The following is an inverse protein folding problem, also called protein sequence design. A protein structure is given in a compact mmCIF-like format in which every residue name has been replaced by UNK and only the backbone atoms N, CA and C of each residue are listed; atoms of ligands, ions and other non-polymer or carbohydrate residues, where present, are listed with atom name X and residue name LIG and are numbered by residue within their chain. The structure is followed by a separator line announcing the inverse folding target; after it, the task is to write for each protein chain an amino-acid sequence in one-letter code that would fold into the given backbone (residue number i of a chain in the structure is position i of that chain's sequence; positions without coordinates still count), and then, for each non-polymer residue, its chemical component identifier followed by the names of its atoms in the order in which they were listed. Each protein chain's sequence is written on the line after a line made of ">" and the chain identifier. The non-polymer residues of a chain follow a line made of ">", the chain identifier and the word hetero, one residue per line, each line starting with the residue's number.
data_IF_984644573218
#
_entry.id   IF_984644573218
#
_cell.length_a   1.000
_cell.length_b   1.000
_cell.length_c   1.000
_cell.angle_alpha   90.00
_cell.angle_beta   90.00
_cell.angle_gamma   90.00
#
_symmetry.space_group_name_H-M   'P 1'
#
loop_
_entity.id
_entity.type
_entity.pdbx_description
1 polymer ?
#
# COMPACT_ATOMS: atom_id res chain seq x y z
N UNK A 1 29.79 -22.54 -22.56
CA UNK A 1 29.39 -21.62 -23.02
C UNK A 1 28.03 -21.01 -22.27
N UNK A 2 27.54 -22.11 -21.67
CA UNK A 2 26.11 -22.37 -21.23
C UNK A 2 25.77 -21.32 -19.68
N UNK A 3 26.97 -21.49 -19.06
CA UNK A 3 27.34 -20.94 -17.79
C UNK A 3 27.62 -19.77 -17.57
N UNK A 4 27.74 -18.94 -18.42
CA UNK A 4 28.50 -17.82 -18.69
C UNK A 4 27.21 -16.81 -19.18
N UNK A 5 26.04 -17.44 -20.14
CA UNK A 5 24.69 -16.99 -20.76
C UNK A 5 24.08 -17.25 -19.33
N UNK A 6 23.71 -18.15 -18.22
CA UNK A 6 23.20 -18.37 -17.34
C UNK A 6 23.35 -17.24 -15.84
N UNK A 7 24.45 -17.15 -15.95
CA UNK A 7 25.39 -15.59 -15.30
C UNK A 7 24.54 -14.64 -15.32
N UNK A 8 24.84 -14.23 -17.06
CA UNK A 8 24.37 -13.12 -17.32
C UNK A 8 23.13 -12.90 -17.55
N UNK A 9 22.33 -13.84 -17.51
CA UNK A 9 21.09 -13.61 -16.97
C UNK A 9 20.47 -13.19 -16.03
N UNK A 10 21.11 -13.83 -14.92
CA UNK A 10 20.94 -13.46 -13.51
C UNK A 10 21.79 -12.16 -13.12
N UNK A 11 22.56 -11.80 -13.62
CA UNK A 11 23.35 -10.44 -13.48
C UNK A 11 21.91 -9.16 -13.81
N UNK A 12 21.54 -9.71 -15.09
CA UNK A 12 20.59 -8.73 -16.10
C UNK A 12 19.35 -8.69 -14.73
N UNK A 13 18.49 -9.86 -14.84
CA UNK A 13 17.48 -9.44 -13.31
C UNK A 13 17.55 -8.67 -12.12
N UNK A 14 18.62 -8.46 -11.98
CA UNK A 14 18.97 -7.66 -10.25
C UNK A 14 19.38 -6.11 -11.09
N UNK A 15 19.91 -6.44 -12.23
CA UNK A 15 19.99 -4.93 -12.61
C UNK A 15 19.31 -4.42 -13.56
N UNK A 16 18.65 -4.47 -14.08
CA UNK A 16 17.61 -3.86 -14.67
C UNK A 16 16.34 -2.89 -13.69
N UNK A 17 16.13 -3.82 -13.02
CA UNK A 17 15.19 -3.34 -12.35
C UNK A 17 15.86 -2.16 -11.29
N UNK A 18 17.00 -2.28 -11.04
CA UNK A 18 18.04 -1.46 -9.92
C UNK A 18 18.31 -0.23 -10.80
N UNK A 19 18.49 -0.37 -12.05
CA UNK A 19 18.48 0.99 -12.55
C UNK A 19 17.10 1.65 -13.24
N UNK A 20 16.03 1.00 -13.73
CA UNK A 20 14.58 1.82 -13.48
C UNK A 20 14.56 2.69 -12.02
N UNK A 21 15.13 1.40 -10.91
CA UNK A 21 14.54 1.95 -9.62
C UNK A 21 15.07 3.79 -9.41
N UNK A 22 16.81 3.61 -9.76
CA UNK A 22 17.47 4.45 -9.38
C UNK A 22 17.45 5.63 -10.17
N UNK A 23 16.51 5.50 -11.72
CA UNK A 23 15.87 6.64 -12.89
C UNK A 23 14.52 7.14 -11.63
N UNK A 24 13.56 5.76 -11.43
CA UNK A 24 12.49 6.67 -10.50
C UNK A 24 13.09 7.38 -9.18
N UNK A 25 13.90 7.12 -8.34
CA UNK A 25 14.37 7.21 -7.47
C UNK A 25 14.83 9.06 -8.00
N UNK A 26 15.57 9.50 -8.38
CA UNK A 26 16.13 10.37 -9.26
C UNK A 26 15.29 11.43 -10.04
N UNK A 27 14.16 10.99 -10.42
CA UNK A 27 12.99 11.88 -11.05
C UNK A 27 12.09 11.96 -10.09
N UNK A 28 11.91 11.76 -8.71
CA UNK A 28 11.04 11.69 -8.13
C UNK A 28 11.83 12.65 -6.77
N UNK A 29 13.32 12.94 -6.92
CA UNK A 29 14.52 14.03 -6.02
C UNK A 29 14.29 15.38 -6.73
N UNK A 30 14.08 15.58 -7.98
CA UNK A 30 13.51 16.22 -9.01
C UNK A 30 12.26 17.26 -8.90
N UNK A 31 11.64 17.13 -8.54
CA UNK A 31 9.92 17.06 -8.49
C UNK A 31 10.30 18.06 -7.05
N UNK A 32 10.07 19.46 -7.02
CA UNK A 32 10.07 20.72 -6.15
C UNK A 32 8.95 20.29 -5.53
N UNK A 33 8.64 19.71 -3.88
CA UNK A 33 7.85 19.35 -3.33
C UNK A 33 7.55 21.49 -2.94
N UNK A 34 6.20 21.98 -3.07
CA UNK A 34 5.79 23.38 -2.25
C UNK A 34 6.02 22.39 -0.59
N UNK A 35 6.99 22.99 -0.14
CA UNK A 35 7.61 22.42 1.20
C UNK A 35 6.39 23.47 1.95
N UNK A 36 5.55 22.49 2.85
CA UNK A 36 4.69 23.08 3.66
C UNK A 36 5.19 23.43 4.95
N UNK A 37 6.08 24.46 5.28
CA UNK A 37 6.38 24.30 6.26
C UNK A 37 5.64 24.28 7.85
N UNK A 38 6.01 22.61 8.28
CA UNK A 38 5.69 22.58 9.13
C UNK A 38 6.52 24.13 10.07
N UNK A 39 6.48 24.53 11.39
CA UNK A 39 7.04 25.47 12.12
C UNK A 39 8.34 25.56 12.49
N UNK A 40 9.22 26.12 11.44
CA UNK A 40 11.04 25.92 11.29
C UNK A 40 11.30 25.61 12.29
N UNK A 41 10.79 25.76 13.49
CA UNK A 41 11.52 26.12 15.08
C UNK A 41 11.47 24.88 16.37
N UNK A 42 10.53 23.60 15.28
CA UNK A 42 10.11 22.29 15.83
C UNK A 42 10.62 21.32 15.77
N UNK A 43 11.19 20.60 16.66
CA UNK A 43 12.32 19.16 16.36
C UNK A 43 11.79 18.27 17.11
N UNK A 44 11.62 16.93 16.04
CA UNK A 44 11.08 15.75 16.87
C UNK A 44 12.43 14.87 17.38
N UNK A 45 11.99 14.11 18.29
CA UNK A 45 13.15 13.92 19.23
C UNK A 45 12.63 12.39 19.91
N UNK A 46 13.25 11.84 20.20
CA UNK A 46 12.90 10.48 21.05
C UNK A 46 13.48 10.74 22.44
N UNK A 47 12.25 10.31 23.55
CA UNK A 47 12.44 10.61 24.57
C UNK A 47 12.04 9.69 25.57
N UNK A 48 12.64 9.49 26.70
CA UNK A 48 12.24 8.49 27.95
C UNK A 48 11.57 9.11 29.17
N UNK A 49 10.34 9.23 29.31
CA UNK A 49 9.68 9.73 30.56
C UNK A 49 10.61 9.22 31.45
N UNK A 50 10.79 10.41 32.80
CA UNK A 50 11.74 9.39 34.14
C UNK A 50 10.81 9.84 34.94
N UNK A 51 9.70 11.21 35.32
CA UNK A 51 8.87 11.24 36.16
C UNK A 51 7.80 11.38 34.96
N UNK A 52 6.49 11.84 36.22
CA UNK A 52 5.87 12.80 36.12
C UNK A 52 4.84 13.83 36.91
N UNK A 53 5.45 15.11 36.48
CA UNK A 53 4.96 16.25 37.27
C UNK A 53 3.53 16.08 37.72
N UNK A 54 2.41 16.49 36.64
CA UNK A 54 1.58 16.51 36.91
C UNK A 54 0.37 15.60 36.13
N UNK A 55 -0.32 15.06 36.88
CA UNK A 55 -1.31 13.90 36.08
C UNK A 55 -3.15 14.41 36.34
N UNK A 56 -3.70 14.82 35.13
CA UNK A 56 -5.06 15.32 35.32
C UNK A 56 -5.87 14.02 33.97
N UNK A 57 -4.93 12.85 33.95
CA UNK A 57 -5.79 12.07 33.13
C UNK A 57 -6.82 10.88 34.10
N UNK A 58 -7.01 11.47 35.03
CA UNK A 58 -7.79 10.06 36.05
C UNK A 58 -7.34 9.00 36.23
N UNK A 59 -6.04 8.47 35.20
CA UNK A 59 -5.57 7.05 35.48
C UNK A 59 -6.61 6.33 34.41
N UNK A 60 -7.03 7.29 33.15
CA UNK A 60 -7.59 6.63 31.98
C UNK A 60 -6.64 7.00 30.81
N UNK A 61 -6.26 6.13 29.88
CA UNK A 61 -5.58 5.85 29.01
C UNK A 61 -5.99 7.08 28.16
N UNK A 62 -7.06 7.52 28.11
CA UNK A 62 -7.80 8.09 26.68
C UNK A 62 -8.46 9.85 27.73
N UNK A 63 -8.27 11.15 27.02
CA UNK A 63 -8.49 11.80 28.06
C UNK A 63 -7.85 12.66 28.78
N UNK A 64 -7.87 14.07 29.35
CA UNK A 64 -7.35 14.52 30.15
C UNK A 64 -5.80 15.25 29.76
N UNK A 65 -4.94 15.33 30.80
CA UNK A 65 -3.18 16.43 30.46
C UNK A 65 -2.85 15.46 31.57
N UNK A 66 -1.36 15.25 30.95
CA UNK A 66 -0.50 14.66 31.84
C UNK A 66 0.90 15.95 31.78
N UNK A 67 1.52 16.19 32.78
CA UNK A 67 2.85 16.77 32.15
C UNK A 67 4.02 16.03 32.93
N UNK A 68 4.75 15.67 31.78
CA UNK A 68 5.97 14.67 32.43
C UNK A 68 7.19 15.34 32.14
N UNK A 69 8.42 15.19 33.06
CA UNK A 69 9.62 15.00 32.80
C UNK A 69 10.15 14.19 31.87
N UNK A 70 10.77 14.12 30.64
CA UNK A 70 11.60 13.38 30.05
C UNK A 70 13.04 13.38 29.74
N UNK A 71 13.89 12.17 29.50
CA UNK A 71 15.61 12.38 28.70
C UNK A 71 15.48 11.79 27.64
N UNK A 72 16.08 12.69 26.37
CA UNK A 72 16.05 13.08 24.91
C UNK A 72 17.04 11.90 24.90
N UNK A 73 16.45 10.52 24.47
CA UNK A 73 17.51 9.88 23.57
C UNK A 73 18.15 10.07 22.44
N UNK A 74 17.39 10.12 21.51
CA UNK A 74 17.71 10.55 20.48
C UNK A 74 17.66 11.83 19.57
N UNK A 75 18.23 11.88 18.54
CA UNK A 75 18.35 13.27 18.02
C UNK A 75 19.11 14.68 18.68
N UNK A 76 19.16 15.67 17.63
CA UNK A 76 19.62 16.99 18.35
C UNK A 76 20.50 16.88 19.52
N UNK A 77 18.89 17.00 20.50
CA UNK A 77 19.39 17.34 22.03
C UNK A 77 19.62 16.11 22.92
N UNK A 78 20.14 14.57 22.25
CA UNK A 78 20.30 14.05 23.17
C UNK A 78 20.93 13.80 24.31
N UNK A 79 20.60 13.04 25.37
CA UNK A 79 21.39 13.48 26.62
C UNK A 79 20.53 15.17 27.73
N UNK A 80 20.06 15.33 27.08
CA UNK A 80 19.11 16.31 27.60
C UNK A 80 18.10 16.33 28.09
N UNK A 81 17.65 16.90 29.82
CA UNK A 81 16.38 16.55 30.19
C UNK A 81 15.51 17.58 29.26
N UNK A 82 13.70 17.76 28.90
CA UNK A 82 12.98 18.38 28.93
C UNK A 82 11.70 18.17 29.47
N UNK A 83 10.91 19.13 29.62
CA UNK A 83 9.77 18.97 30.39
C UNK A 83 8.73 18.95 29.06
N UNK A 84 7.73 17.96 29.03
CA UNK A 84 6.49 17.74 28.04
C UNK A 84 5.14 17.80 28.77
N UNK A 85 4.47 18.24 27.91
CA UNK A 85 3.17 18.94 28.00
C UNK A 85 2.72 17.70 27.22
N UNK A 86 1.47 17.00 27.31
CA UNK A 86 0.59 15.30 27.41
C UNK A 86 -0.56 15.80 27.22
N UNK A 87 -0.91 16.07 26.12
CA UNK A 87 -2.75 16.11 25.99
C UNK A 87 -3.14 15.04 25.10
N UNK A 88 -3.79 13.71 26.31
CA UNK A 88 -3.84 12.34 25.53
C UNK A 88 -5.34 12.92 24.92
N UNK A 89 -5.15 12.73 23.40
CA UNK A 89 -6.47 13.02 22.52
C UNK A 89 -6.17 11.76 21.82
N UNK A 90 -7.31 11.07 21.09
CA UNK A 90 -7.38 10.15 20.29
C UNK A 90 -5.99 9.90 19.72
N UNK A 91 -5.86 11.21 18.53
CA UNK A 91 -5.19 11.31 17.85
C UNK A 91 -3.91 11.55 17.97
N UNK A 92 -3.27 12.08 19.02
CA UNK A 92 -2.31 12.93 19.47
C UNK A 92 -1.88 12.01 21.29
N UNK A 93 -0.82 12.07 21.54
CA UNK A 93 -0.43 11.35 22.69
C UNK A 93 -0.51 9.91 23.24
N UNK A 94 0.01 10.04 24.81
CA UNK A 94 0.53 8.73 24.88
C UNK A 94 0.62 8.85 26.48
N UNK A 95 -0.34 7.99 27.15
CA UNK A 95 -0.26 7.67 28.15
C UNK A 95 0.68 6.78 29.19
N UNK A 96 1.21 8.19 29.62
CA UNK A 96 2.72 8.49 30.06
C UNK A 96 2.63 7.63 31.64
N UNK A 97 4.09 6.79 31.62
CA UNK A 97 4.32 6.25 32.84
C UNK A 97 6.12 6.61 33.19
N UNK A 98 6.58 5.96 34.25
CA UNK A 98 8.16 6.07 34.47
C UNK A 98 8.68 5.11 33.66
N UNK A 99 9.47 5.70 32.46
CA UNK A 99 10.02 4.00 31.76
C UNK A 99 9.75 4.56 30.58
N UNK A 100 8.20 5.19 29.98
CA UNK A 100 8.09 5.15 28.59
C UNK A 100 8.49 5.77 27.71
N UNK A 101 8.82 5.12 26.51
CA UNK A 101 10.04 5.40 25.29
C UNK A 101 8.44 6.50 24.82
N UNK A 102 8.43 7.72 24.49
CA UNK A 102 8.16 8.62 23.32
C UNK A 102 8.30 9.29 22.75
N UNK A 103 7.76 9.60 21.57
CA UNK A 103 8.23 10.47 20.11
C UNK A 103 7.76 11.99 20.87
N UNK A 104 8.47 13.22 21.38
CA UNK A 104 8.10 14.05 21.52
C UNK A 104 8.69 15.45 20.86
N UNK A 105 7.54 16.44 20.34
CA UNK A 105 8.09 17.38 19.62
C UNK A 105 8.66 18.37 20.22
N UNK A 106 9.96 18.97 20.71
CA UNK A 106 10.39 19.97 20.88
C UNK A 106 10.95 20.99 20.46
N UNK A 107 10.89 22.70 21.49
CA UNK A 107 11.32 23.88 20.76
C UNK A 107 12.68 24.24 22.12
N UNK A 108 14.03 24.23 21.45
CA UNK A 108 14.18 25.45 22.22
C UNK A 108 14.02 27.01 22.38
N UNK A 109 13.83 26.94 23.85
CA UNK A 109 13.79 28.54 23.95
C UNK A 109 14.59 29.26 24.75
N UNK A 110 15.49 30.43 24.96
CA UNK A 110 16.68 30.80 25.92
C UNK A 110 17.25 29.42 26.39
N UNK A 111 17.52 28.04 25.58
CA UNK A 111 18.28 27.12 26.34
C UNK A 111 17.54 26.35 26.87
N UNK A 112 15.97 26.42 26.82
CA UNK A 112 14.90 25.62 27.54
C UNK A 112 14.55 24.66 26.89
N UNK A 113 14.72 23.34 27.00
CA UNK A 113 14.13 22.25 26.26
C UNK A 113 12.47 22.08 26.17
N UNK A 114 11.60 23.01 25.75
CA UNK A 114 9.86 22.46 26.32
C UNK A 114 9.30 21.91 25.18
N UNK A 115 8.43 21.06 24.98
CA UNK A 115 7.62 20.63 23.99
C UNK A 115 6.58 20.02 24.45
N UNK A 116 5.63 19.24 23.61
CA UNK A 116 4.99 18.41 23.89
C UNK A 116 4.70 16.85 23.58
N UNK A 117 4.16 15.66 24.30
CA UNK A 117 4.25 14.37 23.65
C UNK A 117 3.86 14.37 22.12
N UNK A 118 4.41 13.70 21.67
CA UNK A 118 3.41 13.28 20.19
C UNK A 118 2.88 12.35 19.77
N UNK A 119 3.50 10.85 20.60
CA UNK A 119 3.02 9.51 20.46
C UNK A 119 4.11 8.70 21.37
N UNK A 120 3.81 7.42 21.31
CA UNK A 120 4.54 5.94 21.56
C UNK A 120 5.38 6.33 20.75
N UNK A 121 6.95 5.70 21.22
CA UNK A 121 8.09 5.49 20.27
C UNK A 121 7.64 3.77 20.15
N UNK A 122 7.08 3.92 18.65
CA UNK A 122 7.25 2.00 18.35
C UNK A 122 8.21 1.74 17.35
N UNK A 123 8.75 2.76 16.97
CA UNK A 123 10.09 2.54 16.13
C UNK A 123 10.54 0.75 15.81
N UNK A 124 11.54 0.66 17.67
CA UNK A 124 12.00 -0.34 17.98
C UNK A 124 10.68 -2.24 17.45
N UNK A 125 9.89 -1.56 17.57
CA UNK A 125 8.49 -2.79 17.18
C UNK A 125 8.93 -3.21 15.68
N UNK A 126 8.40 -1.90 15.13
CA UNK A 126 8.44 -2.20 13.81
C UNK A 126 9.45 -2.43 12.81
N UNK A 127 10.50 -2.13 13.55
CA UNK A 127 12.28 -2.52 12.70
C UNK A 127 11.94 -4.40 13.35
N UNK A 128 11.82 -5.06 14.44
CA UNK A 128 12.03 -6.18 14.73
C UNK A 128 10.85 -7.10 13.81
N UNK A 129 9.74 -6.62 13.87
CA UNK A 129 8.78 -6.96 12.84
C UNK A 129 9.17 -7.07 11.55
N UNK A 130 9.24 -5.66 10.75
CA UNK A 130 10.60 -5.64 9.62
C UNK A 130 11.25 -6.55 9.45
N UNK A 131 12.38 -6.82 9.96
CA UNK A 131 13.30 -7.96 10.19
C UNK A 131 12.79 -9.19 10.11
N UNK A 132 12.03 -9.31 10.80
CA UNK A 132 11.26 -10.71 10.85
C UNK A 132 10.61 -11.16 9.65
N UNK A 133 10.06 -10.62 8.83
CA UNK A 133 9.44 -10.73 7.74
C UNK A 133 9.80 -10.48 6.81
N UNK A 134 11.38 -9.66 6.99
CA UNK A 134 12.35 -9.79 5.85
C UNK A 134 12.89 -11.16 5.64
N UNK A 135 13.26 -11.57 6.63
CA UNK A 135 13.78 -13.07 7.17
C UNK A 135 12.94 -14.12 6.49
N UNK A 136 11.31 -14.35 6.97
CA UNK A 136 10.74 -15.18 6.07
C UNK A 136 10.49 -15.19 4.51
N UNK A 137 11.01 -13.84 4.05
CA UNK A 137 10.97 -13.37 2.75
C UNK A 137 12.23 -14.33 2.05
N UNK A 138 13.39 -14.15 2.91
CA UNK A 138 14.25 -14.35 2.41
C UNK A 138 14.80 -15.93 2.29
N UNK A 139 13.94 -16.91 3.35
CA UNK A 139 13.60 -18.29 3.11
C UNK A 139 12.74 -18.69 2.57
N UNK A 140 11.60 -18.34 2.21
CA UNK A 140 10.81 -18.23 0.36
C UNK A 140 11.60 -18.01 -0.77
N UNK A 141 12.99 -16.83 -0.66
CA UNK A 141 13.67 -16.77 -1.55
C UNK A 141 13.98 -15.02 -2.18
N UNK A 142 15.16 -14.97 -2.09
CA UNK A 142 15.92 -13.33 -1.85
C UNK A 142 15.06 -12.77 -3.08
N UNK A 143 14.66 -13.49 -4.26
CA UNK A 143 13.76 -12.29 -5.73
C UNK A 143 12.48 -12.20 -4.74
N UNK A 144 11.87 -12.87 -3.83
CA UNK A 144 10.44 -12.02 -3.18
C UNK A 144 10.72 -10.75 -2.80
N UNK A 145 11.54 -10.80 -1.65
CA UNK A 145 12.02 -9.35 -1.07
C UNK A 145 13.00 -8.18 -1.76
N UNK A 146 13.05 -8.54 -2.76
CA UNK A 146 13.59 -7.78 -3.73
C UNK A 146 12.53 -6.81 -4.82
N UNK A 147 11.51 -8.16 -4.71
CA UNK A 147 10.10 -7.58 -5.34
C UNK A 147 9.48 -6.83 -5.08
N UNK A 148 9.14 -6.69 -3.33
CA UNK A 148 8.29 -5.99 -2.41
C UNK A 148 9.27 -4.91 -2.13
N UNK A 149 10.11 -4.55 -1.96
CA UNK A 149 11.14 -3.90 -2.00
C UNK A 149 10.82 -2.73 -3.29
N UNK A 150 10.94 -3.01 -4.51
CA UNK A 150 10.99 -2.13 -5.55
C UNK A 150 9.66 -2.01 -5.67
N UNK A 151 8.29 -2.70 -5.34
CA UNK A 151 7.17 -2.18 -5.24
C UNK A 151 7.24 -1.08 -4.25
N UNK A 152 7.48 -1.07 -3.20
CA UNK A 152 7.07 -0.27 -2.12
C UNK A 152 8.07 1.18 -2.30
N UNK A 153 9.05 0.77 -3.20
CA UNK A 153 9.55 2.26 -3.67
C UNK A 153 9.28 2.48 -4.91
N UNK A 154 8.72 2.09 -5.74
CA UNK A 154 7.31 2.83 -6.20
C UNK A 154 6.55 3.39 -6.22
N UNK A 155 5.48 3.01 -5.35
CA UNK A 155 4.47 3.54 -5.18
C UNK A 155 5.02 4.92 -4.26
N UNK A 156 6.20 5.00 -3.35
CA UNK A 156 6.53 6.09 -2.85
C UNK A 156 6.86 7.11 -3.65
N UNK A 157 7.85 6.43 -4.36
CA UNK A 157 8.69 7.60 -5.55
C UNK A 157 8.54 7.58 -7.14
N UNK A 158 7.15 7.16 -7.29
CA UNK A 158 6.75 7.01 -8.28
C UNK A 158 5.15 7.37 -8.19
N UNK A 159 4.82 6.80 -8.09
CA UNK A 159 2.99 7.39 -8.20
C UNK A 159 2.67 8.18 -6.85
N UNK A 160 2.99 8.41 -5.80
CA UNK A 160 2.95 9.31 -4.83
C UNK A 160 3.26 10.73 -5.19
N UNK A 161 4.52 11.13 -6.57
CA UNK A 161 5.17 12.33 -6.69
C UNK A 161 4.36 12.62 -8.25
N UNK A 162 4.07 11.70 -8.74
CA UNK A 162 3.03 11.79 -10.03
C UNK A 162 1.67 12.39 -9.50
N UNK A 163 0.58 11.90 -8.39
CA UNK A 163 -0.30 12.48 -7.79
C UNK A 163 0.08 14.05 -7.73
N UNK A 164 0.84 14.17 -6.68
CA UNK A 164 1.76 15.27 -6.66
C UNK A 164 1.90 16.92 -7.40
N UNK A 165 2.12 16.43 -8.94
CA UNK A 165 2.43 17.20 -9.50
C UNK A 165 0.89 17.21 -10.82
N UNK A 166 0.14 16.42 -10.30
CA UNK A 166 -1.14 16.89 -10.64
C UNK A 166 -1.59 15.83 -11.98
N UNK A 167 -0.95 15.08 -11.73
CA UNK A 167 -1.28 13.92 -13.32
C UNK A 167 -2.44 13.40 -12.48
N UNK A 168 -3.43 12.80 -13.45
CA UNK A 168 -4.49 11.67 -13.54
C UNK A 168 -4.33 10.69 -12.14
N UNK A 169 -4.81 10.60 -11.02
CA UNK A 169 -4.90 9.60 -10.42
C UNK A 169 -4.53 8.61 -10.29
N UNK A 170 -5.52 8.04 -11.57
CA UNK A 170 -5.88 6.82 -12.44
C UNK A 170 -4.98 6.23 -13.49
N UNK A 171 -4.46 7.57 -14.30
CA UNK A 171 -3.42 7.11 -15.12
C UNK A 171 -2.16 7.12 -14.38
N UNK A 172 -1.84 7.70 -13.17
CA UNK A 172 -0.77 7.63 -12.44
C UNK A 172 -0.90 6.31 -11.45
N UNK A 173 -1.67 5.38 -11.09
CA UNK A 173 -2.12 4.31 -10.61
C UNK A 173 -1.89 2.96 -11.57
N UNK A 174 -1.99 3.14 -12.88
CA UNK A 174 -2.38 2.40 -14.02
C UNK A 174 -0.63 2.29 -14.19
N UNK A 175 -0.20 3.48 -14.22
CA UNK A 175 0.98 3.71 -15.01
C UNK A 175 2.41 2.95 -14.14
N UNK A 176 1.78 3.47 -12.42
CA UNK A 176 2.89 2.86 -11.67
C UNK A 176 2.29 0.94 -11.55
N UNK A 177 0.96 1.04 -11.89
CA UNK A 177 0.92 -0.95 -11.79
C UNK A 177 1.49 -1.40 -12.77
N UNK A 178 1.70 -0.88 -13.86
CA UNK A 178 2.06 -1.62 -15.24
C UNK A 178 3.84 -1.61 -15.31
N UNK A 179 4.54 -0.64 -14.50
CA UNK A 179 6.08 -0.79 -14.01
C UNK A 179 6.58 -1.95 -12.99
N UNK A 180 5.13 -1.85 -11.97
CA UNK A 180 5.19 -2.67 -10.90
C UNK A 180 5.26 -4.29 -11.27
N UNK A 181 4.46 -4.06 -11.95
CA UNK A 181 3.65 -5.59 -12.75
C UNK A 181 5.32 -6.05 -12.99
N UNK A 182 5.32 -5.56 -14.48
CA UNK A 182 6.61 -5.78 -15.21
C UNK A 182 7.70 -6.17 -14.60
N UNK A 183 8.36 -4.98 -13.72
CA UNK A 183 9.34 -5.24 -12.74
C UNK A 183 9.33 -6.71 -11.61
N UNK A 184 8.30 -6.92 -11.28
CA UNK A 184 8.25 -8.14 -9.90
C UNK A 184 7.84 -9.29 -10.72
N UNK A 185 7.22 -9.38 -12.08
CA UNK A 185 6.94 -10.73 -12.89
C UNK A 185 8.38 -10.91 -13.37
N UNK A 186 9.15 -9.71 -13.65
CA UNK A 186 10.52 -10.00 -14.45
C UNK A 186 11.75 -10.56 -13.58
N UNK A 187 11.26 -10.07 -12.28
CA UNK A 187 11.96 -10.57 -11.20
C UNK A 187 12.12 -12.00 -10.53
N UNK A 188 10.86 -12.00 -10.44
CA UNK A 188 10.56 -13.62 -9.94
C UNK A 188 10.48 -14.50 -11.19
N UNK A 189 10.27 -14.29 -12.25
CA UNK A 189 10.01 -15.74 -13.81
C UNK A 189 11.04 -15.21 -14.47
N UNK A 190 11.85 -14.21 -14.28
CA UNK A 190 12.52 -13.47 -16.02
C UNK A 190 11.84 -13.35 -17.24
N UNK A 191 12.74 -12.95 -18.17
CA UNK A 191 12.37 -13.32 -19.66
C UNK A 191 11.11 -14.45 -20.34
N UNK A 192 10.34 -14.54 -20.13
CA UNK A 192 9.72 -15.92 -21.14
C UNK A 192 8.08 -15.26 -21.67
N UNK A 193 7.80 -15.82 -22.59
CA UNK A 193 6.45 -15.53 -23.31
C UNK A 193 5.70 -16.21 -21.82
N UNK A 194 5.64 -16.49 -20.86
CA UNK A 194 4.48 -16.72 -20.23
C UNK A 194 4.89 -15.50 -18.66
N UNK A 195 5.96 -14.73 -19.02
CA UNK A 195 6.00 -13.01 -18.34
C UNK A 195 5.43 -12.24 -19.02
N UNK A 196 5.63 -12.31 -20.30
CA UNK A 196 4.73 -11.41 -21.16
C UNK A 196 3.20 -11.17 -21.40
N UNK A 197 2.66 -12.72 -21.64
CA UNK A 197 1.44 -13.00 -21.39
C UNK A 197 0.81 -12.80 -19.47
N UNK A 198 1.16 -12.65 -18.42
CA UNK A 198 1.01 -12.34 -17.25
C UNK A 198 1.14 -10.94 -17.37
N UNK A 199 1.65 -10.59 -18.07
CA UNK A 199 1.95 -8.58 -17.94
C UNK A 199 0.35 -8.23 -18.27
N UNK A 200 0.45 -8.85 -19.78
CA UNK A 200 -0.51 -8.26 -20.69
C UNK A 200 -2.34 -8.31 -20.12
N UNK A 201 -2.21 -9.82 -19.35
CA UNK A 201 -3.93 -10.18 -19.17
C UNK A 201 -3.97 -9.43 -17.76
N UNK A 202 -2.88 -8.87 -16.86
CA UNK A 202 -3.00 -8.73 -15.36
C UNK A 202 -2.94 -7.09 -15.66
N UNK A 203 -2.46 -6.45 -16.45
CA UNK A 203 -2.71 -5.46 -17.52
C UNK A 203 -4.54 -4.47 -17.86
N UNK A 204 -4.83 -5.40 -18.31
CA UNK A 204 -6.33 -5.70 -18.88
C UNK A 204 -6.91 -5.67 -17.85
N UNK A 205 -6.80 -6.68 -16.76
CA UNK A 205 -7.26 -6.47 -15.38
C UNK A 205 -7.69 -5.53 -14.42
N UNK A 206 -6.48 -5.09 -14.34
CA UNK A 206 -6.41 -3.72 -13.41
C UNK A 206 -7.40 -2.84 -14.05
N UNK A 207 -7.00 -2.45 -15.47
CA UNK A 207 -8.08 -1.45 -16.53
C UNK A 207 -8.85 -1.78 -16.11
N UNK A 208 -9.92 -3.10 -16.25
CA UNK A 208 -10.83 -3.21 -16.43
C UNK A 208 -11.76 -2.99 -14.70
N UNK A 209 -11.01 -3.46 -13.73
CA UNK A 209 -11.38 -2.91 -12.16
C UNK A 209 -11.53 -1.58 -12.60
N UNK A 210 -10.50 -0.69 -12.70
CA UNK A 210 -10.85 0.90 -12.64
C UNK A 210 -11.65 1.49 -13.59
N UNK A 211 -11.58 0.73 -14.67
CA UNK A 211 -13.13 1.72 -15.38
C UNK A 211 -14.56 1.20 -14.47
N UNK A 212 -14.32 -0.15 -13.75
CA UNK A 212 -15.53 -0.76 -13.07
C UNK A 212 -15.48 0.31 -11.52
N UNK A 213 -14.69 0.66 -11.09
CA UNK A 213 -14.17 1.89 -9.97
C UNK A 213 -14.89 2.98 -9.83
N UNK A 214 -14.13 3.53 -11.12
CA UNK A 214 -14.83 4.79 -12.04
C UNK A 214 -16.32 4.72 -12.07
N UNK A 215 -17.00 3.92 -12.41
CA UNK A 215 -18.81 4.19 -12.86
C UNK A 215 -19.06 4.30 -11.98
N UNK A 216 -18.94 3.22 -10.76
CA UNK A 216 -19.68 2.63 -9.75
C UNK A 216 -19.39 3.80 -8.69
N UNK A 217 -17.80 4.12 -8.51
CA UNK A 217 -18.34 5.72 -7.88
C UNK A 217 -18.51 6.63 -8.01
N UNK A 218 -18.34 7.12 -9.72
CA UNK A 218 -19.41 8.31 -9.97
C UNK A 218 -21.17 7.97 -10.28
N UNK A 219 -21.59 7.17 -10.09
CA UNK A 219 -22.68 6.88 -9.81
C UNK A 219 -23.49 6.67 -8.60
N UNK A 220 -22.36 6.40 -7.11
CA UNK A 220 -22.41 6.50 -5.70
C UNK A 220 -22.22 7.97 -5.38
N UNK A 221 -21.69 8.67 -6.25
CA UNK A 221 -21.58 10.17 -6.15
C UNK A 221 -19.79 9.97 -4.70
N UNK A 222 -19.18 9.03 -4.93
CA UNK A 222 -18.21 8.86 -4.20
C UNK A 222 -17.24 10.17 -4.59
N UNK A 223 -16.64 10.74 -3.80
CA UNK A 223 -15.68 12.12 -4.32
C UNK A 223 -14.57 11.89 -3.02
N UNK A 224 -13.22 11.41 -3.18
CA UNK A 224 -12.35 11.33 -2.01
C UNK A 224 -12.25 12.40 -1.07
N UNK A 225 -13.14 13.36 -1.04
CA UNK A 225 -13.47 14.14 -0.01
C UNK A 225 -14.18 13.73 1.49
N UNK A 226 -14.47 12.02 1.05
CA UNK A 226 -15.12 11.38 2.03
C UNK A 226 -13.92 10.48 3.01
N UNK A 227 -13.08 10.58 2.54
CA UNK A 227 -11.84 9.63 3.29
C UNK A 227 -11.42 10.33 4.29
N UNK A 228 -10.68 9.32 5.56
CA UNK A 228 -10.89 9.61 6.97
C UNK A 228 -9.93 10.39 6.76
N UNK A 229 -8.83 11.07 5.52
CA UNK A 229 -7.56 11.87 6.01
C UNK A 229 -7.86 12.94 4.69
N UNK A 230 -8.96 13.17 4.00
CA UNK A 230 -9.76 14.39 3.20
C UNK A 230 -9.74 15.64 3.79
N UNK A 231 -9.37 16.29 5.27
CA UNK A 231 -9.02 17.75 5.79
C UNK A 231 -7.82 17.90 4.97
N UNK A 232 -7.02 17.06 5.50
CA UNK A 232 -5.21 17.09 4.98
C UNK A 232 -4.66 16.84 3.42
N UNK A 233 -5.39 16.00 2.69
CA UNK A 233 -5.54 16.25 1.40
C UNK A 233 -5.87 17.30 0.56
N UNK A 234 -7.41 18.20 1.27
CA UNK A 234 -7.85 19.54 0.86
C UNK A 234 -6.65 20.52 1.32
N UNK A 235 -6.13 20.61 2.02
CA UNK A 235 -5.14 21.10 2.20
C UNK A 235 -3.90 21.49 1.96
N UNK A 236 -3.38 19.93 1.23
CA UNK A 236 -2.31 19.34 0.48
C UNK A 236 -2.83 20.12 -1.54
N UNK A 237 -3.84 19.71 -1.53
CA UNK A 237 -4.77 20.40 -3.03
C UNK A 237 -4.76 21.76 -3.22
N UNK A 238 -4.70 22.22 -2.39
CA UNK A 238 -4.88 24.03 -2.29
C UNK A 238 -3.24 24.18 -2.69
N UNK A 239 -2.32 23.68 -1.97
CA UNK A 239 -1.00 23.81 -2.13
C UNK A 239 -0.58 23.67 -3.39
N UNK A 240 -1.07 22.67 -4.29
CA UNK A 240 -0.36 21.46 -5.07
C UNK A 240 -1.43 21.39 -6.39
N UNK A 241 -1.00 20.54 -7.50
CA UNK A 241 -2.46 20.31 -8.45
C UNK A 241 -2.68 18.94 -8.31
N UNK A 242 -2.85 18.63 -7.09
CA UNK A 242 -3.63 17.09 -6.58
C UNK A 242 -5.20 17.34 -6.47
N UNK A 243 -5.57 16.38 -7.84
CA UNK A 243 -7.15 16.05 -7.40
C UNK A 243 -7.87 15.07 -6.15
N UNK A 244 -8.21 15.72 -5.57
CA UNK A 244 -8.45 14.73 -4.42
C UNK A 244 -9.40 13.59 -4.61
N UNK A 245 -10.31 13.85 -5.72
CA UNK A 245 -11.31 12.79 -6.34
C UNK A 245 -10.36 11.76 -7.05
N UNK A 246 -9.52 11.75 -7.72
CA UNK A 246 -8.72 10.87 -8.39
C UNK A 246 -8.15 9.81 -7.38
N UNK A 247 -7.60 10.07 -6.06
CA UNK A 247 -6.70 9.76 -4.85
C UNK A 247 -7.62 8.18 -4.66
N UNK A 248 -9.44 8.11 -4.02
CA UNK A 248 -9.88 6.86 -4.03
C UNK A 248 -10.00 6.07 -5.54
N UNK A 249 -10.28 6.33 -6.58
CA UNK A 249 -9.74 5.18 -7.41
C UNK A 249 -8.89 4.63 -7.74
N UNK A 250 -7.87 5.74 -7.61
CA UNK A 250 -6.25 5.30 -7.93
C UNK A 250 -6.20 3.93 -6.66
N UNK A 251 -6.46 4.46 -5.83
CA UNK A 251 -6.46 3.40 -4.41
C UNK A 251 -7.37 2.40 -4.70
N UNK A 252 -8.10 2.22 -4.94
CA UNK A 252 -8.70 0.76 -5.64
C UNK A 252 -7.72 -0.10 -6.63
N UNK A 253 -7.14 0.69 -7.35
CA UNK A 253 -6.21 -0.04 -8.73
C UNK A 253 -5.12 -0.60 -7.95
N UNK A 254 -4.94 0.45 -7.03
CA UNK A 254 -3.07 -0.36 -6.53
C UNK A 254 -3.92 -1.39 -5.27
N UNK A 255 -4.91 -1.14 -4.64
CA UNK A 255 -5.23 -2.30 -3.91
C UNK A 255 -5.94 -3.80 -4.36
N UNK A 256 -5.93 -3.85 -5.36
CA UNK A 256 -6.84 -4.91 -6.29
C UNK A 256 -5.36 -5.59 -7.37
N UNK A 257 -4.71 -4.67 -7.44
CA UNK A 257 -3.09 -5.23 -7.88
C UNK A 257 -2.77 -6.77 -7.73
N UNK A 258 -2.44 -6.89 -6.72
CA UNK A 258 -1.76 -7.94 -5.96
C UNK A 258 -2.36 -9.33 -5.99
N UNK A 259 -3.90 -9.17 -5.90
CA UNK A 259 -4.93 -10.17 -6.37
C UNK A 259 -4.80 -10.45 -7.69
N UNK A 260 -5.16 -9.56 -8.33
CA UNK A 260 -5.28 -9.84 -9.87
C UNK A 260 -4.14 -10.06 -10.33
N UNK A 261 -2.62 -9.81 -9.42
CA UNK A 261 -1.64 -10.11 -10.33
C UNK A 261 -1.39 -11.74 -9.76
N UNK A 262 -1.42 -12.57 -8.52
CA UNK A 262 -1.51 -13.78 -8.10
C UNK A 262 -2.63 -14.45 -9.27
N UNK A 263 -3.45 -14.39 -9.71
CA UNK A 263 -4.32 -15.11 -10.54
C UNK A 263 -4.07 -15.32 -11.51
N UNK A 264 -3.63 -14.09 -12.33
CA UNK A 264 -3.06 -14.13 -13.37
C UNK A 264 -1.74 -15.00 -13.96
N UNK A 265 -0.64 -14.82 -12.29
CA UNK A 265 0.67 -15.29 -12.98
C UNK A 265 0.10 -16.86 -12.41
N UNK A 266 -0.74 -17.45 -11.80
CA UNK A 266 -1.27 -18.72 -11.38
C UNK A 266 -1.79 -19.39 -12.64
N UNK A 267 -2.73 -18.85 -13.60
CA UNK A 267 -3.18 -19.39 -14.14
C UNK A 267 -2.42 -20.13 -16.06
N UNK A 268 -1.28 -18.28 -16.26
CA UNK A 268 -0.22 -18.46 -16.71
C UNK A 268 0.41 -19.98 -16.67
N UNK A 269 0.70 -20.08 -15.93
CA UNK A 269 1.73 -21.21 -14.55
C UNK A 269 1.07 -22.38 -15.38
N UNK A 270 0.06 -22.39 -14.47
CA UNK A 270 -0.89 -23.46 -14.99
C UNK A 270 -0.92 -24.30 -16.51
N UNK A 271 -1.31 -23.48 -17.28
CA UNK A 271 -1.60 -23.03 -18.49
C UNK A 271 -0.67 -23.81 -19.03
N UNK A 272 0.61 -22.97 -19.14
CA UNK A 272 1.74 -23.44 -19.97
C UNK A 272 2.58 -24.67 -19.04
N UNK A 273 2.49 -25.61 -18.00
CA UNK A 273 2.90 -26.35 -17.44
C UNK A 273 1.92 -27.58 -18.10
N UNK A 274 0.53 -27.39 -18.17
CA UNK A 274 -0.29 -27.91 -19.19
C UNK A 274 0.44 -28.26 -20.80
N UNK A 275 0.47 -27.60 -21.37
CA UNK A 275 1.00 -27.09 -22.66
C UNK A 275 2.54 -28.20 -22.68
N UNK A 276 3.00 -27.87 -21.46
CA UNK A 276 4.46 -28.39 -21.92
C UNK A 276 4.49 -30.11 -21.38
N UNK A 277 3.85 -30.19 -20.80
CA UNK A 277 3.42 -31.68 -20.81
C UNK A 277 2.26 -32.20 -21.78
N UNK A 278 1.76 -31.81 -22.11
CA UNK A 278 0.62 -32.25 -23.64
C UNK A 278 0.17 -31.25 -24.70
N UNK A 279 1.30 -31.34 -25.95
CA UNK A 279 1.36 -30.30 -26.49
C UNK A 279 0.17 -30.66 -27.63
N UNK A 280 -0.50 -31.68 -27.82
CA UNK A 280 -1.57 -32.03 -28.90
C UNK A 280 -2.96 -31.32 -28.47
N UNK A 281 -2.69 -31.03 -26.99
CA UNK A 281 -3.73 -30.47 -26.26
C UNK A 281 -4.75 -29.57 -27.30
N UNK A 282 -6.46 -29.64 -27.87
CA UNK A 282 -7.04 -28.40 -28.56
C UNK A 282 -6.81 -27.10 -27.75
N UNK A 283 -7.04 -26.41 -28.35
CA UNK A 283 -6.92 -24.59 -27.95
C UNK A 283 -8.19 -25.05 -26.78
N UNK A 284 -9.04 -24.86 -27.50
CA UNK A 284 -9.96 -24.96 -26.06
C UNK A 284 -10.15 -25.79 -25.25
N UNK A 285 -9.24 -27.03 -24.90
CA UNK A 285 -8.90 -28.11 -24.08
C UNK A 285 -8.22 -26.99 -23.12
N UNK A 286 -6.62 -26.47 -23.65
CA UNK A 286 -5.98 -25.68 -22.77
C UNK A 286 -6.88 -24.82 -21.98
N UNK A 287 -7.65 -23.86 -22.83
CA UNK A 287 -8.14 -22.59 -22.11
C UNK A 287 -9.32 -23.55 -20.66
N UNK A 288 -10.11 -24.42 -21.20
CA UNK A 288 -11.06 -25.28 -19.76
C UNK A 288 -9.94 -25.63 -19.08
N UNK A 289 -8.85 -26.07 -18.95
CA UNK A 289 -7.86 -26.46 -18.04
C UNK A 289 -7.21 -25.63 -17.52
N UNK A 290 -6.86 -24.11 -17.75
CA UNK A 290 -6.89 -23.04 -17.27
C UNK A 290 -7.78 -22.24 -16.11
N UNK A 291 -8.91 -22.66 -17.13
CA UNK A 291 -10.19 -22.05 -16.27
C UNK A 291 -10.73 -23.08 -14.89
N UNK A 292 -10.53 -23.97 -15.52
CA UNK A 292 -10.32 -24.63 -13.95
C UNK A 292 -9.58 -24.32 -12.48
N UNK A 293 -8.52 -24.25 -13.04
CA UNK A 293 -7.53 -23.74 -12.05
C UNK A 293 -7.60 -22.18 -11.41
N UNK A 294 -7.89 -21.40 -12.52
CA UNK A 294 -8.32 -19.87 -12.37
C UNK A 294 -9.93 -19.97 -11.67
N UNK A 295 -10.51 -20.50 -11.55
CA UNK A 295 -12.16 -20.66 -11.07
C UNK A 295 -11.50 -20.66 -9.44
N UNK A 296 -11.03 -21.53 -8.93
CA UNK A 296 -10.64 -22.05 -7.32
C UNK A 296 -9.47 -21.09 -6.85
N UNK A 297 -8.36 -20.66 -7.87
CA UNK A 297 -8.16 -19.25 -7.51
C UNK A 297 -8.93 -17.76 -7.14
N UNK A 298 -9.99 -17.41 -8.19
CA UNK A 298 -10.62 -16.52 -8.19
C UNK A 298 -11.48 -16.52 -6.98
N UNK A 299 -12.06 -17.83 -6.69
CA UNK A 299 -13.11 -17.96 -5.53
C UNK A 299 -12.08 -17.29 -3.89
N UNK A 300 -11.00 -18.02 -3.88
CA UNK A 300 -10.06 -17.84 -2.68
C UNK A 300 -9.50 -16.32 -2.73
N UNK A 301 -9.03 -15.73 -3.97
CA UNK A 301 -8.48 -14.25 -3.97
C UNK A 301 -9.70 -13.79 -3.80
N UNK A 302 -11.11 -13.61 -4.31
CA UNK A 302 -11.98 -12.71 -3.94
C UNK A 302 -12.82 -12.68 -2.55
N UNK A 303 -12.69 -14.06 -1.60
CA UNK A 303 -12.80 -14.34 -0.60
C UNK A 303 -11.88 -13.18 0.38
N UNK A 304 -10.54 -13.14 -0.17
CA UNK A 304 -9.48 -12.96 0.70
C UNK A 304 -9.67 -11.36 0.55
N UNK A 305 -10.03 -10.38 -0.59
CA UNK A 305 -10.25 -9.33 -0.65
C UNK A 305 -11.41 -8.42 -0.20
N UNK A 306 -12.63 -9.54 -0.30
CA UNK A 306 -13.56 -9.10 0.76
C UNK A 306 -13.37 -8.97 2.43
N UNK A 307 -12.25 -10.43 2.88
CA UNK A 307 -12.12 -10.19 3.97
C UNK A 307 -11.50 -9.06 4.62
N UNK A 308 -10.20 -8.86 3.53
CA UNK A 308 -9.35 -7.82 4.15
C UNK A 308 -10.00 -6.09 3.96
N UNK A 309 -11.26 -5.65 3.28
CA UNK A 309 -11.84 -4.67 3.43
C UNK A 309 -12.85 -4.98 4.32
N UNK A 310 -13.40 -6.10 4.65
CA UNK A 310 -14.35 -6.29 5.98
C UNK A 310 -13.34 -5.72 7.51
N UNK A 311 -12.22 -6.41 7.10
CA UNK A 311 -11.58 -6.25 8.48
C UNK A 311 -11.18 -4.56 8.56
N UNK A 312 -10.75 -4.14 7.54
CA UNK A 312 -10.25 -2.58 7.77
C UNK A 312 -11.75 -2.02 8.62
N UNK A 313 -12.84 -2.15 7.91
CA UNK A 313 -14.23 -1.68 8.40
C UNK A 313 -14.69 -1.82 9.32
N UNK A 314 -13.94 -3.51 10.07
CA UNK A 314 -14.42 -3.81 11.97
C UNK A 314 -15.13 -2.61 12.48
N UNK A 315 -14.20 -1.43 12.65
CA UNK A 315 -14.35 -0.57 13.95
C UNK A 315 -15.48 0.25 13.45
N UNK A 316 -16.00 0.37 12.07
CA UNK A 316 -17.45 1.16 11.90
C UNK A 316 -18.56 0.05 11.66
N UNK A 317 -18.17 -0.86 11.35
CA UNK A 317 -19.14 -2.18 11.24
C UNK A 317 -19.77 -2.38 12.91
N UNK A 318 -18.69 -2.19 13.81
CA UNK A 318 -19.23 -2.32 15.57
C UNK A 318 -20.12 -0.72 15.75
N UNK A 319 -19.99 0.38 14.85
CA UNK A 319 -20.81 1.75 15.08
C UNK A 319 -22.03 1.42 15.12
N UNK A 320 -21.84 0.70 13.79
CA UNK A 320 -23.30 0.26 13.09
C UNK A 320 -24.53 -0.73 14.26
N UNK A 321 -23.48 -1.57 13.95
CA UNK A 321 -24.16 -2.16 15.66
C UNK A 321 -25.03 -1.68 16.71
N UNK A 322 -23.99 -0.87 17.09
CA UNK A 322 -24.19 -0.57 18.24
C UNK A 322 -25.17 0.75 18.60
N UNK A 323 -25.22 0.99 17.41
CA UNK A 323 -26.25 2.35 17.15
C UNK A 323 -27.63 1.94 16.35
N UNK A 324 -27.54 0.55 15.75
CA UNK A 324 -28.84 0.04 15.59
C UNK A 324 -28.74 0.94 14.18
N UNK A 325 -28.00 1.27 13.45
CA UNK A 325 -28.39 2.14 12.36
C UNK A 325 -29.26 1.10 10.97
N UNK A 326 -31.01 2.24 11.04
CA UNK A 326 -31.53 1.52 10.10
C UNK A 326 -30.78 1.85 7.98
N UNK A 327 -31.20 0.24 7.80
CA UNK A 327 -30.79 0.51 6.28
C UNK A 327 -30.31 1.23 5.20
N UNK A 328 -31.44 2.28 5.27
CA UNK A 328 -30.70 3.68 4.36
C UNK A 328 -30.30 4.35 5.22
N UNK A 329 -30.12 4.56 6.76
CA UNK A 329 -28.58 5.35 7.20
C UNK A 329 -27.21 4.83 6.67
N UNK A 330 -27.16 3.21 6.95
CA UNK A 330 -26.33 2.36 6.46
C UNK A 330 -25.88 3.04 4.77
N UNK A 331 -26.69 2.80 4.00
CA UNK A 331 -26.58 3.75 2.75
C UNK A 331 -26.23 4.91 2.51
N UNK A 332 -26.67 5.39 3.35
CA UNK A 332 -25.95 6.61 3.17
C UNK A 332 -24.16 7.33 3.81
N UNK A 333 -24.45 5.81 4.28
CA UNK A 333 -23.18 6.20 5.19
C UNK A 333 -21.28 6.09 4.64
N UNK A 334 -21.01 7.42 3.65
CA UNK A 334 -19.90 6.96 2.93
C UNK A 334 -18.64 6.78 3.36
N UNK A 335 -18.43 6.70 4.31
CA UNK A 335 -17.39 5.32 4.81
C UNK A 335 -17.70 3.92 4.39
N UNK A 336 -18.65 3.38 4.75
CA UNK A 336 -19.00 2.03 4.35
C UNK A 336 -19.42 2.03 2.81
N UNK A 337 -20.08 2.68 2.12
CA UNK A 337 -20.13 2.65 0.47
C UNK A 337 -18.94 2.62 -0.22
N UNK A 338 -18.10 3.39 0.25
CA UNK A 338 -16.34 3.62 -0.30
C UNK A 338 -15.77 1.37 -0.17
N UNK A 339 -15.70 1.24 0.83
CA UNK A 339 -15.21 0.34 1.44
C UNK A 339 -15.88 -0.57 0.87
N UNK A 340 -17.41 -0.66 0.56
CA UNK A 340 -18.37 -1.61 -0.32
C UNK A 340 -17.91 -1.58 -1.52
N UNK A 341 -17.53 -0.12 -2.47
CA UNK A 341 -17.59 -0.13 -3.84
C UNK A 341 -15.96 -0.75 -3.91
N UNK A 342 -14.72 -0.43 -2.90
CA UNK A 342 -13.65 -0.59 -3.29
C UNK A 342 -13.61 -2.31 -3.22
N UNK A 343 -14.02 -3.22 -2.69
CA UNK A 343 -14.23 -4.38 -1.99
C UNK A 343 -14.62 -5.34 -3.14
N UNK A 344 -15.83 -4.58 -4.19
CA UNK A 344 -16.55 -4.92 -4.68
C UNK A 344 -15.86 -5.18 -6.41
N UNK A 345 -15.19 -3.52 -6.65
CA UNK A 345 -14.89 -3.40 -7.86
C UNK A 345 -13.63 -4.51 -8.40
N UNK A 346 -12.46 -4.29 -6.71
CA UNK A 346 -11.55 -4.85 -6.99
C UNK A 346 -11.70 -6.60 -7.02
N UNK A 347 -12.93 -7.23 -6.59
CA UNK A 347 -13.22 -8.48 -6.65
C UNK A 347 -13.54 -8.51 -8.02
N UNK A 348 -14.82 -8.10 -8.58
CA UNK A 348 -15.28 -8.01 -9.86
C UNK A 348 -13.79 -8.06 -10.85
N UNK A 349 -12.81 -7.18 -10.48
CA UNK A 349 -11.85 -7.11 -11.67
C UNK A 349 -10.51 -8.49 -11.24
N UNK A 350 -10.86 -8.89 -10.51
CA UNK A 350 -10.11 -10.18 -9.94
C UNK A 350 -11.13 -11.89 -11.21
N UNK A 351 -12.36 -11.56 -10.76
CA UNK A 351 -12.62 -12.43 -11.47
C UNK A 351 -12.82 -12.64 -13.11
N UNK A 352 -12.72 -11.15 -13.61
CA UNK A 352 -12.84 -11.22 -14.87
C UNK A 352 -11.55 -11.29 -15.19
N UNK A 353 -10.26 -11.36 -14.86
CA UNK A 353 -8.92 -11.43 -14.81
C UNK A 353 -8.81 -13.01 -15.18
N UNK A 354 -9.51 -13.75 -14.92
CA UNK A 354 -9.57 -15.50 -14.79
C UNK A 354 -9.65 -15.75 -16.13
N UNK A 355 -10.81 -15.54 -17.00
CA UNK A 355 -10.83 -15.56 -18.36
C UNK A 355 -10.54 -14.95 -19.28
N UNK A 356 -9.73 -13.84 -19.09
CA UNK A 356 -9.09 -13.17 -20.00
C UNK A 356 -7.74 -13.32 -19.92
N UNK A 357 -7.28 -13.73 -18.99
CA UNK A 357 -5.73 -14.47 -18.79
C UNK A 357 -5.48 -16.13 -19.31
N UNK A 358 -6.92 -16.90 -19.32
CA UNK A 358 -6.73 -17.49 -20.06
C UNK A 358 -7.00 -18.26 -21.34
N UNK A 359 -7.47 -17.25 -21.59
CA UNK A 359 -7.56 -16.65 -23.43
C UNK A 359 -6.43 -15.89 -23.82
N UNK A 360 -5.43 -15.10 -23.50
CA UNK A 360 -4.84 -14.39 -23.54
C UNK A 360 -3.21 -15.53 -23.70
N UNK A 361 -3.02 -16.39 -22.95
CA UNK A 361 -2.06 -17.74 -22.75
C UNK A 361 -2.46 -18.78 -23.99
N UNK A 362 -3.73 -18.87 -23.26
CA UNK A 362 -3.80 -20.51 -24.67
C UNK A 362 -3.84 -19.92 -26.23
N UNK A 363 -3.84 -18.78 -26.07
CA UNK A 363 -3.71 -17.57 -27.97
C UNK A 363 -2.45 -17.87 -28.27
N UNK A 364 -1.85 -17.50 -27.07
CA UNK A 364 -0.43 -16.84 -27.06
C UNK A 364 0.41 -17.97 -27.30
N UNK A 365 0.15 -18.91 -26.81
CA UNK A 365 0.53 -20.89 -26.61
C UNK A 365 0.54 -21.52 -28.15
N UNK A 366 -1.32 -21.18 -29.16
CA UNK A 366 -1.35 -21.63 -30.08
C UNK A 366 -1.32 -21.13 -31.53
N UNK A 367 -0.95 -19.61 -31.18
CA UNK A 367 -0.95 -18.94 -32.37
C UNK A 367 -0.08 -18.14 -32.80
N UNK A 368 0.44 -18.11 -31.49
CA UNK A 368 2.45 -17.22 -31.89
C UNK A 368 3.17 -18.03 -31.73
N UNK A 369 3.48 -19.37 -32.70
CA UNK A 369 4.41 -19.99 -32.68
C UNK A 369 5.78 -19.68 -33.28
#
# INVERSE_FOLDING_TARGET
>A
MDNRRNLYKRVLRVLLPMVILAGIIIGSCQIKRTHIKANNNVVYVKAKVTQIIEDNSGGQPFGGAQKVSAKITGGQYKGQNCELDNSNSFQRGAFCTTGTKVIAVVKDIDGVITGSVYNYDRTMMVYVLLGLFSLCLVLVGAAALYALIFTFICVICMYVPLLYIGLNGIFAALLTSVVILAASIYILNGVSSKTVCAIIGTTVGIVLSGGLAMIAGSLSNLNGYNMSDAESMIYIANSSKLHVSDILYAGILISSLGAVMDVSVSIVAAITEIHEKAPDLKAKELFMSGMHVGHDMMGTMSNTLILAYTGSATGTLLTIYSYEMPYLQIMGYNSIITEIVCGLCGTIGVILTGPIQAFITTAALKFFK
#
